data_IF_948786307933
#
_entry.id   IF_948786307933
#
_cell.length_a   1.000
_cell.length_b   1.000
_cell.length_c   1.000
_cell.angle_alpha   90.00
_cell.angle_beta   90.00
_cell.angle_gamma   90.00
#
_symmetry.space_group_name_H-M   'P 1'
#
loop_
_entity.id
_entity.type
_entity.pdbx_description
1 polymer ?
#
# COMPACT_ATOMS: atom_id res chain seq x y z
N UNK A 1 -15.07 -12.93 9.35
CA UNK A 1 -14.38 -14.27 9.68
C UNK A 1 -13.58 -14.25 11.25
N UNK A 2 -13.51 -15.65 11.66
CA UNK A 2 -12.82 -16.13 13.29
C UNK A 2 -11.36 -16.41 13.08
N UNK A 3 -10.85 -15.70 13.75
CA UNK A 3 -9.32 -16.71 13.65
C UNK A 3 -9.42 -17.41 15.04
N UNK A 4 -9.32 -18.66 15.01
CA UNK A 4 -9.15 -19.60 15.81
C UNK A 4 -7.50 -19.45 16.93
N UNK A 5 -6.88 -19.27 16.44
CA UNK A 5 -5.44 -19.35 16.81
C UNK A 5 -5.71 -18.21 18.18
N UNK A 6 -6.38 -16.60 18.11
CA UNK A 6 -6.75 -15.96 19.21
C UNK A 6 -7.48 -16.19 19.43
N UNK A 7 -8.85 -16.76 19.25
CA UNK A 7 -9.77 -16.43 19.20
C UNK A 7 -10.43 -14.60 19.28
N UNK A 8 -10.49 -14.47 17.99
CA UNK A 8 -10.98 -13.25 17.22
C UNK A 8 -12.01 -13.00 16.42
N UNK A 9 -13.18 -12.23 16.62
CA UNK A 9 -13.92 -12.03 15.09
C UNK A 9 -13.48 -11.14 14.45
N UNK A 10 -13.27 -10.97 13.33
CA UNK A 10 -13.07 -10.10 12.28
C UNK A 10 -14.30 -9.48 11.24
N UNK A 11 -15.01 -8.47 10.99
CA UNK A 11 -16.61 -8.21 10.50
C UNK A 11 -15.89 -7.00 9.71
N UNK A 12 -15.41 -6.87 8.33
CA UNK A 12 -15.10 -5.47 7.90
C UNK A 12 -16.66 -5.19 7.02
N UNK A 13 -16.76 -4.20 7.22
CA UNK A 13 -18.15 -3.55 6.59
C UNK A 13 -17.65 -2.08 5.96
N UNK A 14 -18.65 -1.52 4.90
CA UNK A 14 -18.87 -0.17 4.68
C UNK A 14 -19.74 0.43 5.54
N UNK A 15 -19.96 1.79 5.71
CA UNK A 15 -20.53 2.84 6.12
C UNK A 15 -20.28 4.06 5.58
N UNK A 16 -21.20 4.63 4.43
CA UNK A 16 -21.02 5.10 3.17
C UNK A 16 -20.02 5.00 2.68
N UNK A 17 -18.62 6.14 2.44
CA UNK A 17 -17.95 6.15 1.55
C UNK A 17 -16.40 5.46 2.39
N UNK A 18 -16.95 5.18 3.50
CA UNK A 18 -15.59 4.61 4.62
C UNK A 18 -15.65 2.95 4.74
N UNK A 19 -14.59 2.38 4.68
CA UNK A 19 -14.43 0.98 5.34
C UNK A 19 -13.92 0.64 6.50
N UNK A 20 -14.72 0.00 7.66
CA UNK A 20 -14.40 0.13 8.63
C UNK A 20 -14.28 -1.65 8.82
N UNK A 21 -12.61 -1.67 10.15
CA UNK A 21 -12.85 -3.28 10.25
C UNK A 21 -13.70 -3.27 11.95
N UNK A 22 -14.70 -4.19 12.20
CA UNK A 22 -14.75 -4.54 13.76
C UNK A 22 -14.21 -5.91 13.96
N UNK A 23 -13.38 -5.49 15.06
CA UNK A 23 -12.60 -6.61 16.14
C UNK A 23 -13.74 -6.95 17.17
N UNK A 24 -14.07 -8.56 17.98
CA UNK A 24 -14.90 -8.66 18.78
C UNK A 24 -14.34 -9.93 19.39
N UNK A 25 -14.69 -10.28 20.60
CA UNK A 25 -14.78 -12.00 21.23
C UNK A 25 -16.11 -11.81 21.93
N UNK A 26 -16.95 -12.61 21.98
CA UNK A 26 -18.05 -13.52 22.46
C UNK A 26 -17.18 -14.33 23.65
N UNK A 27 -18.53 -14.56 24.94
CA UNK A 27 -18.05 -15.09 26.17
C UNK A 27 -19.65 -15.47 26.13
N UNK A 28 -19.81 -16.83 25.60
CA UNK A 28 -21.39 -17.17 25.43
C UNK A 28 -22.37 -16.19 24.64
N UNK A 29 -23.25 -15.08 24.89
CA UNK A 29 -24.00 -14.79 24.06
C UNK A 29 -23.71 -13.15 24.58
N UNK A 30 -22.63 -12.65 25.45
CA UNK A 30 -22.34 -11.42 25.36
C UNK A 30 -20.93 -11.37 24.73
N UNK A 31 -20.31 -9.85 24.25
CA UNK A 31 -19.86 -9.47 23.79
C UNK A 31 -18.31 -8.97 24.47
N UNK A 32 -17.28 -9.24 25.17
CA UNK A 32 -16.78 -9.28 26.24
C UNK A 32 -15.29 -8.12 25.74
N UNK A 33 -15.47 -7.97 24.24
CA UNK A 33 -14.24 -7.12 23.27
C UNK A 33 -15.18 -6.70 22.10
N UNK A 34 -14.30 -5.42 22.16
CA UNK A 34 -15.12 -4.84 21.10
C UNK A 34 -13.97 -3.73 20.24
N UNK A 35 -13.21 -3.69 18.86
CA UNK A 35 -12.41 -2.42 18.63
C UNK A 35 -13.52 -2.49 17.52
N UNK A 36 -13.32 -1.02 17.01
CA UNK A 36 -14.02 -0.69 15.73
C UNK A 36 -12.59 -0.09 14.90
N UNK A 37 -11.90 -0.06 13.62
CA UNK A 37 -11.01 0.42 13.08
C UNK A 37 -11.69 0.92 11.69
N UNK A 38 -11.31 2.08 11.43
CA UNK A 38 -11.23 3.03 10.40
C UNK A 38 -10.12 2.35 9.45
N UNK A 39 -10.17 1.98 8.32
CA UNK A 39 -9.11 1.86 7.10
C UNK A 39 -8.79 3.08 6.40
N UNK A 40 -8.16 3.44 6.19
CA UNK A 40 -7.71 4.78 5.52
C UNK A 40 -7.24 4.82 3.92
N UNK A 41 -6.53 3.21 3.61
CA UNK A 41 -6.18 2.89 2.64
C UNK A 41 -6.40 1.28 1.83
N UNK A 42 -6.60 1.23 0.82
CA UNK A 42 -7.08 -0.20 0.27
C UNK A 42 -5.86 -0.26 -0.69
N UNK A 43 -5.14 -1.14 -0.59
CA UNK A 43 -3.96 -1.35 -1.24
C UNK A 43 -4.46 -3.01 -2.23
N UNK A 44 -3.55 -2.69 -3.15
CA UNK A 44 -4.33 -4.04 -4.35
C UNK A 44 -4.96 -3.54 -5.63
N UNK A 45 -4.74 -3.97 -6.35
CA UNK A 45 -5.61 -4.32 -8.37
C UNK A 45 -6.99 -4.48 -7.80
N UNK A 46 -7.30 -5.02 -7.07
CA UNK A 46 -8.94 -6.21 -6.81
C UNK A 46 -8.66 -7.30 -7.33
N UNK A 47 -7.38 -7.90 -8.60
CA UNK A 47 -7.68 -8.70 -9.04
C UNK A 47 -7.26 -10.11 -8.50
N UNK A 48 -6.37 -10.42 -7.55
CA UNK A 48 -6.30 -11.30 -7.01
C UNK A 48 -6.50 -10.70 -4.92
N UNK A 49 -6.15 -10.07 -4.55
CA UNK A 49 -6.38 -9.70 -3.61
C UNK A 49 -6.58 -7.80 -2.81
N UNK A 50 -7.28 -7.76 -1.94
CA UNK A 50 -7.02 -6.03 -1.40
C UNK A 50 -6.87 -6.28 0.02
N UNK A 51 -5.23 -5.70 0.50
CA UNK A 51 -4.78 -5.49 1.87
C UNK A 51 -5.76 -3.73 2.45
N UNK A 52 -5.22 -3.84 3.38
CA UNK A 52 -5.89 -2.81 4.12
C UNK A 52 -5.09 -1.97 5.25
N UNK A 53 -4.70 -0.86 4.76
CA UNK A 53 -4.02 0.51 5.72
C UNK A 53 -4.45 0.68 6.61
N UNK A 54 -4.08 1.47 7.92
CA UNK A 54 -4.68 2.76 8.28
C UNK A 54 -3.24 3.28 8.93
N UNK A 55 -3.91 4.72 9.27
CA UNK A 55 -2.90 6.14 9.88
C UNK A 55 -3.03 5.87 11.12
N UNK A 56 -2.17 6.88 11.77
CA UNK A 56 -2.41 7.14 13.22
C UNK A 56 -1.39 8.10 13.61
N UNK A 57 -1.86 9.36 13.30
CA UNK A 57 -0.46 10.50 13.40
C UNK A 57 0.49 10.42 12.58
N UNK A 58 0.21 9.94 11.33
CA UNK A 58 1.31 9.40 10.24
C UNK A 58 2.13 8.05 10.62
N UNK A 59 1.86 7.67 11.35
CA UNK A 59 2.41 6.03 11.70
C UNK A 59 1.62 4.85 11.24
N UNK A 60 1.45 3.99 9.96
CA UNK A 60 1.00 3.42 9.48
C UNK A 60 1.11 2.07 9.89
N UNK A 61 0.03 0.91 9.44
CA UNK A 61 -0.26 -0.41 10.16
C UNK A 61 -1.19 -1.32 8.98
N UNK A 62 -0.63 -2.06 8.84
CA UNK A 62 -1.83 -3.11 8.09
C UNK A 62 -2.80 -3.65 9.22
N UNK A 63 -3.99 -3.27 8.94
CA UNK A 63 -5.38 -4.61 9.59
C UNK A 63 -5.09 -5.78 9.09
N UNK A 64 -5.48 -6.82 9.59
CA UNK A 64 -5.34 -8.16 9.83
C UNK A 64 -6.22 -9.01 8.91
N UNK A 65 -6.42 -8.63 7.95
CA UNK A 65 -7.75 -9.01 6.95
C UNK A 65 -7.47 -8.28 5.23
N UNK A 66 -7.72 -9.54 4.63
CA UNK A 66 -7.37 -9.21 2.89
C UNK A 66 -8.67 -9.78 2.64
N UNK A 67 -8.91 -9.05 1.94
CA UNK A 67 -10.10 -9.29 0.60
C UNK A 67 -9.08 -10.46 -0.65
N UNK A 68 -10.30 -11.73 -0.47
CA UNK A 68 -9.53 -12.36 -1.41
C UNK A 68 -10.48 -12.35 -2.75
N UNK A 69 -10.29 -11.78 -3.94
CA UNK A 69 -11.13 -11.43 -4.84
C UNK A 69 -11.76 -12.41 -5.70
N UNK A 70 -10.75 -13.51 -5.60
CA UNK A 70 -11.33 -14.65 -6.71
C UNK A 70 -12.39 -15.59 -5.77
N UNK A 71 -11.65 -15.66 -4.31
CA UNK A 71 -12.37 -16.81 -3.57
C UNK A 71 -13.43 -15.90 -2.69
N UNK A 72 -14.03 -14.71 -3.12
CA UNK A 72 -15.32 -14.02 -2.86
C UNK A 72 -15.58 -13.94 -1.51
N UNK A 73 -14.04 -14.22 -0.52
CA UNK A 73 -14.23 -14.25 1.05
C UNK A 73 -13.06 -13.11 1.51
N UNK A 74 -13.49 -13.08 2.71
CA UNK A 74 -12.43 -12.09 3.54
C UNK A 74 -11.50 -13.21 4.68
N UNK A 75 -10.30 -13.28 4.47
CA UNK A 75 -9.52 -14.24 5.06
C UNK A 75 -8.22 -13.16 6.33
N UNK A 76 -7.71 -13.79 7.04
CA UNK A 76 -6.57 -13.33 8.04
C UNK A 76 -5.59 -12.96 6.74
N UNK A 77 -4.90 -11.92 6.51
CA UNK A 77 -3.82 -11.03 6.16
C UNK A 77 -2.84 -12.27 5.71
N UNK A 78 -2.00 -12.36 4.50
CA UNK A 78 -0.43 -13.24 4.83
C UNK A 78 0.32 -12.75 5.87
N UNK A 79 0.65 -13.71 6.38
CA UNK A 79 1.59 -13.87 7.60
C UNK A 79 0.64 -13.55 8.95
N UNK A 80 -0.62 -13.75 9.15
CA UNK A 80 -1.29 -13.51 10.24
C UNK A 80 -1.85 -14.86 10.69
N UNK A 81 -1.61 -16.01 9.91
CA UNK A 81 -2.47 -17.59 10.16
C UNK A 81 -1.56 -17.93 11.51
N UNK A 82 -1.95 -18.69 11.53
CA UNK A 82 -1.30 -19.75 12.93
C UNK A 82 -0.67 -19.27 13.86
N UNK A 83 -1.36 -17.97 14.27
CA UNK A 83 -1.32 -17.44 15.94
C UNK A 83 -0.14 -16.55 15.71
N UNK A 84 0.00 -15.91 14.33
CA UNK A 84 1.16 -14.79 14.28
C UNK A 84 0.56 -13.56 14.04
N UNK A 85 -0.87 -13.68 14.20
CA UNK A 85 -1.87 -12.64 13.73
C UNK A 85 -1.46 -11.12 15.31
N UNK A 86 -0.81 -10.40 14.46
CA UNK A 86 -0.38 -9.13 15.23
C UNK A 86 -1.68 -8.34 15.38
N UNK A 87 -3.10 -8.23 15.40
CA UNK A 87 -3.96 -7.76 14.90
C UNK A 87 -3.69 -6.34 14.59
N UNK A 88 -4.47 -5.24 15.10
CA UNK A 88 -3.90 -4.09 14.08
C UNK A 88 -2.42 -3.20 14.51
N UNK A 89 -1.34 -4.52 15.05
CA UNK A 89 -0.30 -3.75 15.36
C UNK A 89 1.05 -4.10 14.22
N UNK A 90 0.92 -4.74 12.96
CA UNK A 90 1.58 -5.28 11.96
C UNK A 90 1.97 -3.35 11.14
N UNK A 91 3.54 -2.94 11.61
CA UNK A 91 3.95 -2.27 11.18
C UNK A 91 3.89 -1.99 9.24
N UNK A 92 3.67 -1.16 9.09
CA UNK A 92 4.06 -0.51 7.41
C UNK A 92 5.38 -0.25 7.73
N UNK A 93 6.44 -0.84 7.31
CA UNK A 93 7.64 -0.19 7.53
C UNK A 93 8.61 0.58 5.95
N UNK A 94 9.39 1.21 5.84
CA UNK A 94 10.15 2.00 4.78
C UNK A 94 9.84 0.64 3.83
N UNK A 95 10.63 -0.87 3.84
CA UNK A 95 10.40 -1.60 2.74
C UNK A 95 9.51 -2.12 2.18
N UNK A 96 8.44 -1.76 3.04
CA UNK A 96 7.03 -2.52 2.49
C UNK A 96 6.97 -1.35 1.30
N UNK A 97 6.93 0.00 1.90
CA UNK A 97 7.15 1.46 0.83
C UNK A 97 8.06 1.22 -0.65
N UNK A 98 8.96 0.70 -0.58
CA UNK A 98 9.88 0.80 -1.40
C UNK A 98 9.14 -0.15 -2.58
N UNK A 99 8.49 -1.05 -2.69
CA UNK A 99 7.81 -1.67 -3.61
C UNK A 99 6.43 -1.97 -4.25
N UNK A 100 5.80 -1.22 -3.50
CA UNK A 100 4.29 -1.12 -3.10
C UNK A 100 3.70 0.08 -3.22
N UNK A 101 4.71 1.64 -3.38
CA UNK A 101 4.15 3.08 -3.37
C UNK A 101 5.38 3.96 -4.13
N UNK A 102 4.81 5.15 -4.51
CA UNK A 102 5.66 6.07 -5.19
C UNK A 102 6.90 6.61 -3.67
N UNK A 103 7.89 7.36 -3.87
CA UNK A 103 8.51 7.56 -2.87
C UNK A 103 8.03 8.62 -1.85
N UNK A 104 7.86 7.94 -0.48
CA UNK A 104 7.18 7.98 0.36
C UNK A 104 8.20 9.40 1.32
N UNK A 105 7.61 10.69 1.70
CA UNK A 105 8.30 11.30 3.02
C UNK A 105 8.93 10.87 3.86
N UNK A 106 9.26 9.73 3.91
CA UNK A 106 9.72 9.28 5.61
C UNK A 106 10.13 9.55 6.45
N UNK A 107 9.72 9.74 7.72
CA UNK A 107 10.23 10.44 9.44
C UNK A 107 11.55 9.31 9.49
N UNK A 108 12.85 10.05 9.04
CA UNK A 108 14.09 9.40 9.88
C UNK A 108 14.39 8.71 10.97
N UNK A 109 14.44 7.97 11.62
CA UNK A 109 14.70 7.58 12.88
C UNK A 109 13.35 6.79 13.41
N UNK A 110 12.52 6.87 12.75
CA UNK A 110 10.93 6.19 12.95
C UNK A 110 10.93 4.60 12.29
N UNK A 111 10.55 3.85 12.97
CA UNK A 111 10.25 2.45 12.43
C UNK A 111 8.83 2.85 10.97
N UNK A 112 7.91 3.47 11.02
CA UNK A 112 7.09 3.79 9.94
C UNK A 112 5.91 4.58 9.86
N UNK A 113 7.10 5.67 10.15
CA UNK A 113 5.97 7.10 10.31
C UNK A 113 6.88 7.70 9.00
N UNK A 114 5.38 8.51 8.14
CA UNK A 114 5.80 9.22 7.14
C UNK A 114 4.66 10.66 7.19
N UNK A 115 5.47 11.62 6.67
CA UNK A 115 4.64 13.00 6.69
C UNK A 115 3.76 12.97 5.11
N UNK A 116 4.02 12.57 4.61
CA UNK A 116 3.32 12.05 2.94
C UNK A 116 3.58 10.79 2.79
N UNK A 117 2.66 10.01 1.79
CA UNK A 117 2.42 8.75 1.32
C UNK A 117 2.11 8.76 0.12
N UNK A 118 2.47 8.99 -1.12
CA UNK A 118 1.59 8.88 -2.34
C UNK A 118 0.75 8.07 -2.66
N UNK A 119 -0.24 7.69 -3.64
CA UNK A 119 -1.26 6.61 -4.43
C UNK A 119 -1.14 5.70 -5.30
N UNK A 120 0.20 5.13 -4.68
CA UNK A 120 0.98 4.23 -5.50
C UNK A 120 1.78 4.38 -6.38
N UNK A 121 2.39 3.20 -7.44
CA UNK A 121 3.38 3.56 -8.10
C UNK A 121 3.67 4.64 -9.29
N UNK A 122 4.80 5.96 -8.97
CA UNK A 122 4.68 7.04 -9.83
C UNK A 122 5.39 6.94 -10.99
N UNK A 123 5.77 7.76 -11.52
CA UNK A 123 6.21 7.90 -12.83
C UNK A 123 7.91 7.73 -12.77
N UNK A 124 7.90 8.50 -11.13
CA UNK A 124 9.84 8.59 -10.54
C UNK A 124 10.83 7.38 -10.17
N UNK A 125 9.25 6.08 -9.98
CA UNK A 125 9.99 4.93 -9.93
C UNK A 125 10.47 4.50 -10.57
N UNK A 126 10.17 4.93 -11.85
CA UNK A 126 10.47 4.38 -13.06
C UNK A 126 11.23 4.95 -13.89
N UNK A 127 11.16 6.13 -14.29
CA UNK A 127 11.87 7.52 -14.73
C UNK A 127 12.95 8.26 -14.10
N UNK A 128 13.17 7.84 -12.48
CA UNK A 128 14.01 8.92 -11.90
C UNK A 128 13.43 10.24 -11.36
N UNK A 129 13.50 11.40 -10.90
CA UNK A 129 13.52 12.61 -11.15
C UNK A 129 13.02 13.08 -12.26
N UNK A 130 11.47 13.65 -11.88
CA UNK A 130 10.77 14.06 -13.22
C UNK A 130 10.67 15.87 -13.22
N UNK A 131 11.10 16.65 -12.30
CA UNK A 131 11.17 17.64 -11.74
C UNK A 131 11.69 18.66 -13.27
N UNK A 132 12.88 18.09 -14.17
CA UNK A 132 12.98 19.17 -15.17
C UNK A 132 12.10 19.21 -16.60
N UNK A 133 11.51 17.55 -16.57
CA UNK A 133 10.40 17.25 -17.59
C UNK A 133 9.14 17.87 -17.26
N UNK A 134 8.69 18.37 -16.46
CA UNK A 134 7.64 18.69 -15.79
C UNK A 134 7.40 20.34 -16.10
N UNK A 135 8.84 21.11 -15.86
CA UNK A 135 8.93 22.51 -15.69
C UNK A 135 9.31 22.54 -17.35
N UNK A 136 9.79 21.78 -18.42
CA UNK A 136 9.99 22.12 -19.71
C UNK A 136 8.61 21.78 -20.36
N UNK A 137 7.78 21.05 -20.32
CA UNK A 137 6.46 20.46 -20.73
C UNK A 137 5.32 21.78 -19.67
N UNK A 138 5.99 22.52 -19.12
CA UNK A 138 5.08 24.18 -18.93
C UNK A 138 5.34 24.93 -19.18
N UNK A 139 6.60 25.48 -19.40
CA UNK A 139 7.28 26.34 -20.26
C UNK A 139 7.46 26.86 -21.82
N UNK A 140 8.07 25.12 -21.76
CA UNK A 140 8.75 25.14 -23.13
C UNK A 140 7.36 24.14 -24.18
N UNK A 141 7.71 24.57 -25.69
CA UNK A 141 7.14 23.62 -26.81
C UNK A 141 7.49 22.24 -26.07
N UNK A 142 6.56 21.58 -26.01
CA UNK A 142 7.28 19.95 -25.94
C UNK A 142 8.16 19.61 -27.19
N UNK A 143 8.90 18.90 -26.59
CA UNK A 143 10.15 18.29 -27.45
C UNK A 143 9.50 17.08 -28.08
N UNK A 144 9.69 17.17 -29.79
CA UNK A 144 9.46 16.34 -30.55
C UNK A 144 10.20 15.01 -30.43
N UNK A 145 9.90 13.74 -29.85
CA UNK A 145 10.40 12.55 -29.54
C UNK A 145 10.69 11.61 -30.73
N UNK A 146 10.06 12.05 -31.85
CA UNK A 146 10.42 11.78 -33.21
C UNK A 146 11.87 12.10 -33.73
N UNK A 147 12.09 13.03 -32.93
CA UNK A 147 13.81 13.73 -33.46
C UNK A 147 14.75 13.29 -32.57
N UNK A 148 14.55 12.39 -31.34
CA UNK A 148 15.46 12.31 -30.90
C UNK A 148 15.04 11.91 -29.30
N UNK A 149 15.82 11.79 -28.11
CA UNK A 149 15.15 11.11 -26.41
C UNK A 149 15.15 12.34 -26.32
N UNK A 150 13.73 12.68 -25.00
CA UNK A 150 13.74 14.07 -24.53
C UNK A 150 14.66 13.39 -23.42
N UNK A 151 16.16 14.37 -22.92
CA UNK A 151 16.59 14.19 -22.05
C UNK A 151 16.60 14.60 -20.08
N UNK A 152 14.96 15.31 -20.56
CA UNK A 152 14.76 15.64 -19.31
C UNK A 152 14.12 14.76 -18.22
N UNK A 153 13.68 13.54 -19.19
CA UNK A 153 13.65 12.53 -17.88
C UNK A 153 13.86 11.18 -18.54
N UNK A 154 14.26 10.27 -18.35
CA UNK A 154 14.66 8.85 -18.48
C UNK A 154 13.50 8.18 -19.25
N UNK A 155 13.68 7.97 -20.77
CA UNK A 155 12.93 6.97 -20.77
C UNK A 155 13.25 5.05 -20.81
N UNK A 156 12.74 4.47 -20.04
CA UNK A 156 12.83 3.38 -20.12
C UNK A 156 13.25 2.07 -21.23
N UNK A 157 12.43 2.55 -22.59
CA UNK A 157 12.66 1.99 -23.81
C UNK A 157 14.07 2.36 -24.52
N UNK A 158 14.86 3.16 -23.70
CA UNK A 158 15.80 3.86 -24.43
C UNK A 158 17.17 3.55 -23.97
N UNK A 159 16.77 2.48 -22.91
CA UNK A 159 18.04 2.14 -21.71
C UNK A 159 18.65 0.88 -22.51
N UNK A 160 19.77 0.45 -22.13
CA UNK A 160 20.02 -0.66 -22.45
C UNK A 160 19.29 -1.70 -21.52
N UNK A 161 19.23 -3.19 -22.50
CA UNK A 161 18.23 -4.25 -21.58
C UNK A 161 18.48 -4.42 -20.38
N UNK A 162 19.52 -4.16 -19.97
CA UNK A 162 19.97 -4.48 -18.31
C UNK A 162 19.44 -3.40 -17.51
N UNK A 163 19.59 -2.02 -17.93
CA UNK A 163 19.00 -1.54 -17.24
C UNK A 163 17.53 -1.25 -17.35
N UNK A 164 16.47 -2.04 -18.28
CA UNK A 164 15.27 -1.90 -18.53
C UNK A 164 14.86 -2.92 -17.18
N UNK A 165 15.74 -4.09 -17.38
CA UNK A 165 15.40 -5.19 -16.26
C UNK A 165 15.60 -4.97 -14.99
N UNK A 166 16.57 -3.94 -14.72
CA UNK A 166 16.80 -3.37 -13.30
C UNK A 166 15.73 -2.30 -13.24
N UNK A 167 15.09 -1.53 -13.50
CA UNK A 167 13.91 -0.64 -13.60
C UNK A 167 12.60 -1.68 -13.05
N UNK A 168 12.58 -2.83 -13.49
CA UNK A 168 11.82 -4.09 -13.65
C UNK A 168 11.57 -4.81 -11.88
N UNK A 169 13.57 -5.07 -11.50
CA UNK A 169 13.62 -5.85 -10.61
C UNK A 169 13.78 -5.62 -9.20
N UNK A 170 13.46 -3.74 -9.34
CA UNK A 170 13.38 -2.93 -8.26
C UNK A 170 12.40 -3.93 -6.82
N UNK A 171 11.50 -4.21 -7.40
CA UNK A 171 10.54 -5.22 -6.35
C UNK A 171 10.59 -6.48 -6.71
#
# INVERSE_FOLDING_TARGET
MYDTALDYYYKPYWDKDSLYVLEFRKEGKDTVHKRLQKIDYVVGSGQHTNSHIFSVNGYLYQAPITFYTQKHRWDLAPGFEKGANSRFGRLIQLECMSCHNGYPDFVKGSENKFNNVPKGIDCERCHGPGSLHVFDRQNNKPFDTSKGPDYTIVNPRRLPTELQNNVCQRC
#
